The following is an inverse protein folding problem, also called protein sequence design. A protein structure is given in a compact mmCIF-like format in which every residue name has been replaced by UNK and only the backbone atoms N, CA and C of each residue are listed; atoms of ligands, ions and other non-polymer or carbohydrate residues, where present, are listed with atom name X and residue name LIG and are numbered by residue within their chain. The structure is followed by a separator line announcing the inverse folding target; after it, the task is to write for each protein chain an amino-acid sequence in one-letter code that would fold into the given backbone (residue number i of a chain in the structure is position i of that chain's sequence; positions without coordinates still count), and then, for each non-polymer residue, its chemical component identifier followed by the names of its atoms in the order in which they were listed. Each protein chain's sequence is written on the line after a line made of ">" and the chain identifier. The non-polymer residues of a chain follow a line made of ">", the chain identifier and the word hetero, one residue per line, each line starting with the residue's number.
data_IF_838616653105
#
_entry.id   IF_838616653105
#
_cell.length_a   1.000
_cell.length_b   1.000
_cell.length_c   1.000
_cell.angle_alpha   90.00
_cell.angle_beta   90.00
_cell.angle_gamma   90.00
#
_symmetry.space_group_name_H-M   'P 1'
#
loop_
_entity.id
_entity.type
_entity.pdbx_description
1 polymer ?
#
# COMPACT_ATOMS: atom_id res chain seq x y z
N UNK A 1 14.73 12.34 13.39
CA UNK A 1 15.24 12.50 14.31
C UNK A 1 14.78 12.01 15.74
N UNK A 2 14.74 10.71 16.21
CA UNK A 2 14.13 10.05 17.19
C UNK A 2 14.67 11.10 18.87
N UNK A 3 13.48 11.57 19.13
CA UNK A 3 13.22 11.91 20.05
C UNK A 3 13.97 11.34 21.99
N UNK A 4 15.08 10.86 21.91
CA UNK A 4 15.41 9.85 23.23
C UNK A 4 14.69 8.88 23.05
N UNK A 5 13.99 8.16 21.98
CA UNK A 5 13.58 6.90 22.24
C UNK A 5 14.55 5.63 22.44
N UNK A 6 14.85 5.00 23.14
CA UNK A 6 15.53 4.15 22.76
C UNK A 6 15.40 2.95 21.98
N UNK A 7 16.24 2.61 20.99
CA UNK A 7 16.56 1.80 19.51
C UNK A 7 15.52 0.69 19.84
N UNK A 8 15.79 -0.16 21.35
CA UNK A 8 14.48 -1.15 21.14
C UNK A 8 13.67 -1.37 20.81
N UNK A 9 12.76 -0.13 21.44
CA UNK A 9 11.25 -0.08 21.69
C UNK A 9 10.57 0.33 20.34
N UNK A 10 11.81 1.53 19.40
CA UNK A 10 11.32 1.63 18.25
C UNK A 10 11.40 0.32 17.37
N UNK A 11 12.39 -0.44 17.29
CA UNK A 11 12.37 -1.60 16.51
C UNK A 11 10.81 -2.36 16.75
N UNK A 12 10.69 -2.61 17.93
CA UNK A 12 9.30 -3.24 18.58
C UNK A 12 7.98 -2.55 17.68
N UNK A 13 7.97 -1.71 17.90
CA UNK A 13 6.98 -0.81 17.13
C UNK A 13 6.70 -0.77 15.59
N UNK A 14 7.70 -0.52 14.87
CA UNK A 14 7.92 -1.03 13.81
C UNK A 14 7.66 -1.84 13.16
N UNK A 15 7.68 -3.08 14.13
CA UNK A 15 7.44 -5.15 13.75
C UNK A 15 6.05 -4.73 13.82
N UNK A 16 5.51 -4.09 14.90
CA UNK A 16 4.11 -4.33 15.11
C UNK A 16 3.07 -3.43 13.68
N UNK A 17 3.82 -2.14 13.14
CA UNK A 17 3.46 -1.37 12.51
C UNK A 17 3.06 -2.18 10.91
N UNK A 18 4.48 -3.07 10.79
CA UNK A 18 4.30 -4.62 9.53
C UNK A 18 4.00 -5.00 9.79
N UNK A 19 3.57 -5.83 10.91
CA UNK A 19 2.64 -7.25 11.15
C UNK A 19 1.31 -6.82 10.73
N UNK A 20 0.54 -5.07 11.06
CA UNK A 20 -0.40 -4.58 11.00
C UNK A 20 -0.48 -4.51 9.48
N UNK A 21 0.40 -4.04 9.06
CA UNK A 21 0.04 -3.63 7.48
C UNK A 21 0.03 -5.05 6.72
N UNK A 22 0.86 -5.64 7.17
CA UNK A 22 0.61 -7.68 6.17
C UNK A 22 -0.61 -7.85 5.84
N UNK A 23 -1.40 -7.83 7.42
CA UNK A 23 -2.42 -8.11 8.01
C UNK A 23 -3.54 -7.41 6.54
N UNK A 24 -3.42 -6.16 7.23
CA UNK A 24 -4.70 -4.81 6.31
C UNK A 24 -4.22 -5.56 4.83
N UNK A 25 -3.42 -5.41 3.97
CA UNK A 25 -2.78 -5.98 2.90
C UNK A 25 -3.69 -7.61 2.75
N UNK A 26 -3.38 -8.05 3.45
CA UNK A 26 -4.05 -9.63 3.00
C UNK A 26 -5.49 -9.71 3.47
N UNK A 27 -6.31 -8.92 3.85
CA UNK A 27 -7.92 -8.66 3.69
C UNK A 27 -7.69 -8.38 1.98
N UNK A 28 -7.13 -7.29 1.42
CA UNK A 28 -7.59 -6.53 0.12
C UNK A 28 -7.05 -7.88 -0.87
N UNK A 29 -6.55 -8.78 -0.51
CA UNK A 29 -6.28 -10.07 -1.50
C UNK A 29 -7.73 -10.67 -1.98
N UNK A 30 -8.63 -10.34 -0.72
CA UNK A 30 -10.25 -10.87 -1.49
C UNK A 30 -10.78 -10.38 -2.53
N UNK A 31 -9.83 -9.40 -3.17
CA UNK A 31 -10.39 -8.82 -4.27
C UNK A 31 -9.84 -9.33 -5.54
N UNK A 32 -9.09 -10.58 -5.42
CA UNK A 32 -8.20 -11.17 -6.40
C UNK A 32 -9.07 -11.98 -7.65
N UNK A 33 -9.82 -12.71 -6.76
CA UNK A 33 -10.79 -14.04 -6.89
C UNK A 33 -11.71 -13.63 -8.24
N UNK A 34 -12.05 -12.64 -8.60
CA UNK A 34 -12.66 -12.17 -9.70
C UNK A 34 -11.89 -12.18 -11.29
N UNK A 35 -10.69 -11.75 -10.92
CA UNK A 35 -9.71 -12.10 -12.37
C UNK A 35 -8.98 -13.49 -12.38
N UNK A 36 -9.13 -14.48 -11.22
CA UNK A 36 -8.79 -15.88 -11.67
C UNK A 36 -9.97 -16.56 -12.05
N UNK A 37 -11.32 -16.14 -11.87
CA UNK A 37 -12.15 -16.37 -12.34
C UNK A 37 -13.41 -15.72 -12.90
N UNK A 38 -13.65 -16.05 -13.78
CA UNK A 38 -14.85 -15.21 -14.92
C UNK A 38 -15.73 -15.37 -14.34
N UNK A 39 -16.19 -16.83 -13.53
CA UNK A 39 -17.70 -16.91 -13.29
C UNK A 39 -18.08 -16.26 -11.70
N UNK A 40 -16.69 -15.58 -10.60
CA UNK A 40 -16.71 -15.21 -9.63
C UNK A 40 -17.59 -12.84 -10.16
N UNK A 41 -18.02 -12.72 -8.99
CA UNK A 41 -18.87 -11.64 -9.00
C UNK A 41 -17.94 -10.53 -8.51
N UNK A 42 -17.83 -9.79 -8.68
CA UNK A 42 -16.80 -8.41 -8.88
C UNK A 42 -17.39 -7.93 -7.24
N UNK A 43 -18.61 -7.74 -7.50
CA UNK A 43 -19.40 -6.99 -6.22
C UNK A 43 -19.09 -7.86 -4.89
N UNK A 44 -19.27 -9.59 -5.33
CA UNK A 44 -18.84 -10.70 -4.14
C UNK A 44 -17.71 -9.77 -3.17
N UNK A 45 -16.80 -9.86 -4.09
CA UNK A 45 -15.11 -9.76 -3.39
C UNK A 45 -14.81 -8.36 -2.50
N UNK A 46 -16.04 -7.35 -3.29
CA UNK A 46 -15.74 -5.92 -2.48
C UNK A 46 -16.27 -6.08 -1.09
N UNK A 47 -17.33 -7.01 -1.17
CA UNK A 47 -18.14 -6.92 0.20
C UNK A 47 -17.77 -7.93 0.88
N UNK A 48 -16.79 -9.29 0.36
CA UNK A 48 -16.12 -9.69 1.64
C UNK A 48 -15.17 -8.90 2.23
N UNK A 49 -14.22 -7.77 1.43
CA UNK A 49 -13.48 -6.87 1.58
C UNK A 49 -13.68 -5.92 2.65
N UNK A 50 -15.23 -5.36 2.79
CA UNK A 50 -15.63 -4.33 3.55
C UNK A 50 -16.22 -5.31 5.01
N UNK A 51 -16.80 -6.60 4.27
CA UNK A 51 -16.97 -7.57 5.94
C UNK A 51 -16.03 -7.78 6.95
N UNK A 52 -15.11 -8.52 5.65
CA UNK A 52 -13.59 -8.86 6.64
C UNK A 52 -12.74 -7.63 7.38
N UNK A 53 -12.93 -6.46 6.83
CA UNK A 53 -12.14 -5.28 7.12
C UNK A 53 -12.81 -4.50 8.07
N UNK A 54 -14.71 -5.09 8.26
CA UNK A 54 -15.49 -4.81 9.44
C UNK A 54 -14.91 -5.49 10.83
N UNK A 55 -15.03 -6.83 10.52
CA UNK A 55 -14.56 -7.39 11.40
C UNK A 55 -13.19 -7.66 12.24
N UNK A 56 -12.15 -7.44 10.91
CA UNK A 56 -10.56 -6.90 11.59
C UNK A 56 -10.85 -5.36 12.68
N UNK A 57 -11.50 -4.60 12.10
CA UNK A 57 -11.27 -3.79 13.01
C UNK A 57 -12.20 -3.64 14.58
N UNK A 58 -13.13 -4.32 14.33
CA UNK A 58 -13.77 -5.12 15.73
C UNK A 58 -12.84 -5.63 16.40
N UNK A 59 -12.43 -6.68 15.69
CA UNK A 59 -11.60 -7.70 16.67
C UNK A 59 -10.29 -6.71 17.42
N UNK A 60 -9.16 -5.64 16.44
CA UNK A 60 -8.49 -5.12 16.86
C UNK A 60 -9.21 -3.70 17.99
N UNK A 61 -10.51 -3.43 17.84
CA UNK A 61 -10.72 -2.69 18.72
C UNK A 61 -11.19 -3.39 20.05
N UNK A 62 -11.29 -5.16 20.35
CA UNK A 62 -11.99 -5.61 21.01
C UNK A 62 -10.39 -6.02 21.75
N UNK A 63 -8.99 -6.14 21.22
CA UNK A 63 -8.03 -6.55 21.69
C UNK A 63 -6.82 -5.39 21.78
N UNK A 64 -7.30 -4.13 21.20
CA UNK A 64 -6.21 -3.25 21.35
C UNK A 64 -6.68 -1.69 21.93
N UNK A 65 -5.61 -1.00 21.96
CA UNK A 65 -6.15 0.47 21.82
C UNK A 65 -7.15 1.18 20.71
N UNK A 66 -7.68 2.28 21.16
CA UNK A 66 -8.69 3.07 19.95
C UNK A 66 -7.30 3.47 19.01
N UNK A 67 -5.54 3.33 19.58
CA UNK A 67 -4.58 4.31 18.55
C UNK A 67 -4.50 3.20 17.23
N UNK A 68 -4.63 1.52 17.74
CA UNK A 68 -4.41 0.49 16.66
C UNK A 68 -5.31 0.16 15.76
N UNK A 69 -7.01 0.70 16.02
CA UNK A 69 -7.71 0.96 15.07
C UNK A 69 -7.37 2.25 14.14
N UNK A 70 -6.86 3.44 14.59
CA UNK A 70 -6.48 4.54 14.38
C UNK A 70 -5.26 3.89 13.16
N UNK A 71 -4.15 3.46 13.62
CA UNK A 71 -3.27 2.81 12.55
C UNK A 71 -3.83 1.95 11.51
N UNK A 72 -4.50 1.00 11.70
CA UNK A 72 -5.40 0.38 11.23
C UNK A 72 -5.95 0.84 9.94
N UNK A 73 -6.60 2.03 9.72
CA UNK A 73 -7.37 3.01 8.88
C UNK A 73 -6.42 3.76 8.19
N UNK A 74 -5.16 4.21 8.60
CA UNK A 74 -4.70 5.06 8.09
C UNK A 74 -3.78 3.89 6.87
N UNK A 75 -3.63 2.72 7.47
CA UNK A 75 -2.94 1.54 6.32
C UNK A 75 -3.90 1.32 5.48
N UNK A 76 -4.89 0.78 5.30
CA UNK A 76 -5.98 0.69 4.72
C UNK A 76 -6.25 1.68 3.48
N UNK A 77 -6.06 2.83 4.05
CA UNK A 77 -6.94 4.24 3.26
C UNK A 77 -5.14 4.35 2.63
N UNK A 78 -3.74 4.09 3.06
CA UNK A 78 -2.67 4.42 2.08
C UNK A 78 -2.61 3.02 1.38
N UNK A 79 -3.42 2.21 1.06
CA UNK A 79 -3.48 1.02 0.62
C UNK A 79 -4.47 0.95 -0.69
N UNK A 80 -5.17 1.58 -0.22
CA UNK A 80 -6.38 1.71 -1.18
C UNK A 80 -6.00 2.68 -1.78
N UNK A 81 -5.49 4.12 -1.65
CA UNK A 81 -5.30 5.31 -2.18
C UNK A 81 -4.06 4.97 -3.37
N UNK A 82 -2.81 4.35 -2.82
CA UNK A 82 -1.50 3.21 -3.63
C UNK A 82 -2.27 2.53 -4.90
N UNK A 83 -3.65 1.50 -4.74
CA UNK A 83 -4.36 0.87 -5.89
C UNK A 83 -4.99 1.71 -6.25
N UNK A 84 -5.71 2.78 -6.01
CA UNK A 84 -6.74 3.58 -6.97
C UNK A 84 -5.81 4.33 -7.88
N UNK A 85 -4.34 4.64 -7.65
CA UNK A 85 -3.44 5.43 -8.41
C UNK A 85 -3.18 4.34 -9.26
N UNK A 86 -2.49 3.53 -8.91
CA UNK A 86 -2.04 2.40 -9.79
C UNK A 86 -3.38 2.13 -10.86
N UNK A 87 -4.73 2.20 -10.60
CA UNK A 87 -5.62 1.72 -11.50
C UNK A 87 -5.63 2.58 -12.21
N UNK A 88 -5.78 3.99 -12.14
CA UNK A 88 -5.90 5.30 -12.95
C UNK A 88 -4.41 5.65 -13.77
N UNK A 89 -3.60 4.78 -13.31
CA UNK A 89 -2.58 4.73 -14.48
C UNK A 89 -2.50 3.91 -15.38
N UNK A 90 -3.14 2.60 -15.13
CA UNK A 90 -3.44 1.54 -16.26
C UNK A 90 -4.24 2.32 -16.81
N UNK A 91 -5.66 2.76 -16.46
CA UNK A 91 -6.83 3.60 -17.41
C UNK A 91 -6.20 4.11 -18.55
N UNK A 92 -5.15 5.42 -17.65
CA UNK A 92 -4.51 6.19 -18.76
C UNK A 92 -3.67 5.65 -19.90
N UNK A 93 -3.07 4.54 -19.86
CA UNK A 93 -1.70 3.79 -20.46
C UNK A 93 -2.88 3.21 -21.30
N UNK A 94 -3.37 2.20 -21.06
CA UNK A 94 -4.11 1.29 -21.51
C UNK A 94 -5.41 1.56 -22.86
N UNK A 95 -4.62 2.64 -23.56
CA UNK A 95 -5.95 3.37 -24.32
C UNK A 95 -6.79 2.58 -25.61
N UNK A 96 -6.29 1.37 -25.59
CA UNK A 96 -6.84 0.31 -26.54
C UNK A 96 -7.75 -0.67 -25.96
N UNK A 97 -8.12 -0.78 -24.51
CA UNK A 97 -8.65 -1.68 -24.28
C UNK A 97 -9.83 -1.25 -23.38
N UNK A 98 -10.68 -0.82 -23.48
CA UNK A 98 -12.17 -0.77 -22.40
C UNK A 98 -12.18 -1.39 -21.16
N UNK A 99 -11.07 -1.04 -20.20
CA UNK A 99 -11.52 -2.00 -18.66
C UNK A 99 -12.57 -1.92 -17.92
N UNK A 100 -13.81 -2.65 -18.19
CA UNK A 100 -14.80 -2.14 -17.62
C UNK A 100 -14.78 -1.65 -15.58
N UNK A 101 -15.16 -0.72 -15.78
CA UNK A 101 -15.09 0.28 -14.30
C UNK A 101 -15.51 -1.39 -13.07
N UNK A 102 -16.12 -1.85 -13.25
CA UNK A 102 -16.55 -3.30 -12.21
C UNK A 102 -14.88 -4.49 -12.17
N UNK A 103 -14.22 -4.23 -12.94
CA UNK A 103 -12.62 -5.00 -12.47
C UNK A 103 -11.60 -3.60 -11.87
N UNK A 104 -12.04 -2.75 -11.69
CA UNK A 104 -11.37 -1.91 -10.91
C UNK A 104 -10.52 -1.98 -9.67
N UNK A 105 -11.87 -2.48 -8.61
CA UNK A 105 -11.11 -3.12 -7.51
C UNK A 105 -10.20 -4.13 -7.68
N UNK A 106 -10.47 -4.97 -8.79
CA UNK A 106 -9.40 -6.47 -8.51
C UNK A 106 -8.33 -6.07 -9.28
N UNK A 107 -8.12 -4.97 -10.28
CA UNK A 107 -6.96 -4.98 -10.27
C UNK A 107 -6.22 -4.56 -9.65
N UNK A 108 -6.78 -3.24 -8.44
CA UNK A 108 -5.92 -2.38 -7.21
C UNK A 108 -5.76 -3.54 -6.22
N UNK A 109 -6.84 -4.61 -6.22
CA UNK A 109 -6.25 -5.79 -5.10
C UNK A 109 -5.32 -6.26 -5.66
N UNK A 110 -4.94 -6.97 -6.56
CA UNK A 110 -3.57 -7.48 -7.90
C UNK A 110 -2.40 -6.62 -7.55
N UNK A 111 -2.50 -5.51 -7.71
CA UNK A 111 -1.73 -4.31 -7.27
C UNK A 111 -1.44 -4.67 -5.68
N UNK A 112 -2.03 -4.43 -4.87
CA UNK A 112 -1.84 -4.60 -3.54
C UNK A 112 -1.33 -6.05 -2.80
N UNK A 113 -1.85 -7.15 -3.64
CA UNK A 113 -0.70 -8.60 -3.61
C UNK A 113 0.53 -8.31 -3.90
N UNK A 114 0.82 -7.80 -5.36
CA UNK A 114 2.28 -7.47 -5.82
C UNK A 114 2.91 -6.84 -4.86
N UNK A 115 2.31 -5.46 -4.25
CA UNK A 115 3.14 -4.69 -3.31
C UNK A 115 3.48 -5.85 -2.08
N UNK A 116 2.86 -6.60 -1.74
CA UNK A 116 2.84 -7.21 -0.26
C UNK A 116 3.97 -8.66 -0.82
N UNK A 117 4.04 -9.00 -1.66
CA UNK A 117 4.93 -10.09 -2.30
C UNK A 117 6.09 -9.23 -2.31
N UNK A 118 6.19 -8.22 -2.84
CA UNK A 118 7.25 -7.41 -2.85
C UNK A 118 8.02 -7.12 -1.32
N UNK A 119 7.38 -7.02 -0.22
CA UNK A 119 7.66 -6.71 1.22
C UNK A 119 8.19 -8.08 1.68
N UNK A 120 7.73 -8.97 1.83
CA UNK A 120 7.77 -10.44 2.49
C UNK A 120 9.04 -11.02 1.73
N UNK A 121 9.67 -10.43 0.43
CA UNK A 121 10.84 -10.90 -0.04
C UNK A 121 11.76 -9.96 0.43
N UNK A 122 12.70 -9.99 1.07
CA UNK A 122 13.69 -9.40 1.51
C UNK A 122 14.85 -9.48 0.46
N UNK A 123 15.59 -8.82 -0.52
CA UNK A 123 17.20 -9.36 -1.10
C UNK A 123 16.72 -9.30 -2.42
N UNK A 124 15.96 -9.11 -3.32
CA UNK A 124 16.03 -9.31 -5.11
C UNK A 124 16.04 -7.14 -5.03
N UNK A 125 16.92 -6.87 -5.37
CA UNK A 125 17.21 -5.20 -5.72
C UNK A 125 15.82 -4.76 -6.16
N UNK A 126 15.48 -3.70 -5.23
CA UNK A 126 14.71 -3.16 -4.72
C UNK A 126 13.32 -3.68 -5.48
N UNK A 127 12.90 -5.25 -5.23
CA UNK A 127 11.68 -5.91 -5.85
C UNK A 127 11.60 -6.15 -7.04
N UNK A 128 12.30 -5.25 -7.58
CA UNK A 128 11.60 -5.09 -9.17
C UNK A 128 11.91 -5.96 -9.99
N UNK A 129 11.11 -7.23 -9.72
CA UNK A 129 10.68 -8.07 -10.41
C UNK A 129 9.67 -9.13 -9.90
N UNK A 130 9.93 -9.42 -8.37
CA UNK A 130 8.39 -10.21 -8.05
C UNK A 130 7.36 -9.27 -8.40
N UNK A 131 7.44 -8.16 -8.04
CA UNK A 131 6.31 -6.70 -8.26
C UNK A 131 5.35 -7.17 -9.80
N UNK A 132 6.33 -6.94 -10.60
CA UNK A 132 5.98 -7.05 -12.15
C UNK A 132 5.83 -8.60 -12.67
N UNK A 133 6.11 -9.58 -12.07
CA UNK A 133 5.89 -11.04 -12.06
C UNK A 133 4.67 -11.27 -11.21
N UNK A 134 4.01 -11.01 -10.28
CA UNK A 134 3.01 -11.41 -9.85
C UNK A 134 1.75 -10.17 -10.31
N UNK A 135 2.12 -9.31 -10.96
CA UNK A 135 0.90 -8.23 -11.56
C UNK A 135 0.86 -9.27 -13.02
N UNK A 136 2.15 -9.39 -13.92
CA UNK A 136 2.17 -10.46 -14.99
C UNK A 136 1.23 -11.57 -14.83
N UNK A 137 1.11 -12.49 -13.86
CA UNK A 137 0.28 -13.52 -13.63
C UNK A 137 -1.00 -13.66 -12.70
N UNK A 138 -1.26 -12.37 -12.56
CA UNK A 138 -2.20 -11.87 -11.84
C UNK A 138 -3.23 -11.33 -12.93
N UNK A 139 -3.02 -10.43 -13.84
CA UNK A 139 -3.39 -9.64 -15.25
C UNK A 139 -3.47 -10.17 -16.24
N UNK A 140 -2.89 -11.21 -16.36
CA UNK A 140 -2.64 -12.37 -17.63
C UNK A 140 -4.24 -12.06 -18.55
N UNK A 141 -3.77 -11.68 -20.01
CA UNK A 141 -5.04 -11.73 -20.66
C UNK A 141 -6.15 -10.55 -20.32
N UNK A 142 -5.94 -9.82 -18.94
CA UNK A 142 -6.48 -8.49 -18.99
C UNK A 142 -5.88 -7.13 -19.70
N UNK A 143 -4.74 -7.45 -18.98
CA UNK A 143 -3.79 -6.01 -19.89
C UNK A 143 -2.53 -6.43 -20.31
N UNK A 144 -2.29 -5.80 -21.51
CA UNK A 144 -0.56 -5.85 -22.25
C UNK A 144 0.49 -6.27 -21.05
N UNK A 145 1.10 -6.90 -21.35
CA UNK A 145 2.11 -7.00 -20.41
C UNK A 145 3.07 -5.38 -20.73
N UNK A 146 3.13 -4.74 -21.46
CA UNK A 146 3.94 -3.88 -21.79
C UNK A 146 3.12 -2.35 -21.09
N UNK A 147 2.07 -2.16 -21.31
CA UNK A 147 1.51 -1.44 -20.03
C UNK A 147 1.40 -1.54 -18.98
N UNK A 148 1.14 -3.45 -18.63
CA UNK A 148 2.01 -2.94 -16.51
C UNK A 148 3.14 -2.83 -15.98
N UNK A 149 4.06 -3.34 -17.00
CA UNK A 149 5.54 -2.94 -16.69
C UNK A 149 5.47 -1.25 -16.57
N UNK A 150 4.89 -0.24 -17.45
CA UNK A 150 4.93 1.02 -17.98
C UNK A 150 4.47 1.54 -16.48
N UNK A 151 2.83 0.87 -16.25
CA UNK A 151 1.91 1.49 -15.08
C UNK A 151 2.77 1.32 -13.66
N UNK A 152 3.36 -0.04 -14.08
CA UNK A 152 4.27 -0.03 -12.50
C UNK A 152 5.35 0.82 -12.45
N UNK A 153 6.52 0.64 -12.87
CA UNK A 153 7.39 1.74 -12.89
C UNK A 153 7.08 2.90 -12.63
N UNK A 154 5.56 3.99 -13.63
CA UNK A 154 5.41 5.17 -13.35
C UNK A 154 4.79 5.31 -11.98
N UNK A 155 3.79 4.46 -11.40
CA UNK A 155 3.71 4.19 -10.21
C UNK A 155 4.77 4.64 -8.83
N UNK A 156 5.64 3.62 -9.44
CA UNK A 156 6.46 3.91 -8.38
C UNK A 156 7.18 5.23 -8.28
N UNK A 157 7.80 5.41 -9.31
CA UNK A 157 7.99 7.26 -9.53
C UNK A 157 6.73 8.33 -9.24
N UNK A 158 5.63 7.89 -9.00
CA UNK A 158 4.70 8.85 -8.48
C UNK A 158 4.75 9.11 -6.89
N UNK A 159 5.14 7.59 -6.71
CA UNK A 159 5.10 7.07 -4.76
C UNK A 159 6.02 7.80 -4.28
N UNK A 160 7.66 7.91 -4.96
CA UNK A 160 8.83 8.16 -4.73
C UNK A 160 9.08 9.63 -4.75
N UNK A 161 8.63 10.54 -5.85
CA UNK A 161 7.95 11.86 -6.01
C UNK A 161 7.69 12.32 -5.00
N UNK A 162 6.44 11.80 -4.66
CA UNK A 162 5.86 12.15 -3.67
C UNK A 162 5.96 12.15 -2.38
N UNK A 163 7.38 11.33 -1.70
CA UNK A 163 7.93 11.39 -0.68
C UNK A 163 9.21 12.36 -0.88
N UNK A 164 9.39 12.66 -1.89
CA UNK A 164 10.56 13.33 -2.18
C UNK A 164 10.11 14.85 -1.79
N UNK A 165 8.94 14.82 -2.71
CA UNK A 165 8.35 16.19 -2.29
C UNK A 165 7.73 16.75 -0.75
N UNK A 166 6.96 15.43 -0.68
CA UNK A 166 6.95 15.55 1.40
C UNK A 166 8.27 16.04 2.11
N UNK A 167 9.21 15.12 1.63
CA UNK A 167 10.39 15.60 2.28
C UNK A 167 10.88 17.22 2.27
N UNK A 168 10.78 17.34 0.89
CA UNK A 168 11.51 18.41 0.52
C UNK A 168 10.51 19.63 1.48
N UNK A 169 8.94 19.50 1.46
CA UNK A 169 8.24 20.69 1.55
C UNK A 169 8.49 20.61 3.58
N UNK A 170 8.62 19.70 4.25
CA UNK A 170 8.67 19.44 5.75
C UNK A 170 9.56 19.83 6.00
N UNK A 171 11.37 19.55 5.50
CA UNK A 171 12.14 20.11 6.15
C UNK A 171 12.49 21.53 6.08
N UNK A 172 11.88 22.84 5.44
CA UNK A 172 12.10 24.06 5.74
C UNK A 172 11.33 24.22 7.27
N UNK A 173 9.95 23.21 7.41
CA UNK A 173 9.51 23.51 9.04
C UNK A 173 9.97 23.36 10.31
N UNK A 174 11.35 22.58 9.96
CA UNK A 174 12.00 22.24 11.46
C UNK A 174 12.07 23.81 12.15
N UNK A 175 11.95 24.16 12.89
CA UNK A 175 12.48 25.04 14.00
C UNK A 175 13.72 25.18 14.11
N UNK A 176 14.97 24.91 13.64
CA UNK A 176 15.95 25.76 14.63
C UNK A 176 15.93 25.60 15.86
N UNK A 177 15.91 24.34 16.44
CA UNK A 177 16.04 25.11 18.14
C UNK A 177 17.14 25.42 18.32
N UNK A 178 17.26 26.48 18.47
CA UNK A 178 18.62 27.68 18.91
C UNK A 178 18.65 27.08 20.50
N UNK A 179 20.31 26.56 20.47
CA UNK A 179 20.66 26.54 21.38
C UNK A 179 21.95 27.20 21.24
N UNK A 180 20.55 27.92 22.93
CA UNK A 180 21.03 28.94 23.49
C UNK A 180 21.65 28.22 25.03
N UNK A 181 23.16 27.90 24.60
CA UNK A 181 23.68 27.30 25.50
C UNK A 181 23.92 27.96 26.94
N UNK A 182 23.57 27.49 28.22
CA UNK A 182 24.29 28.13 29.47
C UNK A 182 25.72 28.16 29.61
N UNK A 183 26.04 29.64 29.36
CA UNK A 183 27.26 30.42 29.55
C UNK A 183 26.94 31.42 30.35
N UNK A 184 28.19 32.39 31.15
CA UNK A 184 27.99 33.21 32.14
C UNK A 184 26.70 33.24 33.12
N UNK A 185 26.98 33.50 34.57
CA UNK A 185 27.84 32.95 35.59
C UNK A 185 27.39 33.30 36.65
#
# INVERSE_FOLDING_TARGET
>A
MAAGIPAGTLAKSTLWELGLLVATATLFSSLVPPLLTPHFPETLSVLILLVSGWIFAWVLKRLGSQQVVTAFIYQAVFLGVSAGIFTALISVISKNEIIPMTLWPSIGGAYIIAWLAGLVTPGAPAGVGIREMVLLLLLKGTVQEADLLMATLLGRLVTVTGDLLFFLCVSPLQPHATATDSTNA
#
